data_IF_141854060279
#
_entry.id   IF_141854060279
#
_cell.length_a   1.000
_cell.length_b   1.000
_cell.length_c   1.000
_cell.angle_alpha   90.00
_cell.angle_beta   90.00
_cell.angle_gamma   90.00
#
_symmetry.space_group_name_H-M   'P 1'
#
loop_
_entity.id
_entity.type
_entity.pdbx_description
1 polymer ?
#
# COMPACT_ATOMS: atom_id res chain seq x y z
N UNK A 1 -12.41 0.84 9.81
CA UNK A 1 -11.47 1.29 8.65
C UNK A 1 -10.10 -0.31 9.43
N UNK A 2 -10.14 -1.30 8.38
CA UNK A 2 -9.05 -2.30 9.31
C UNK A 2 -7.71 -2.30 8.52
N UNK A 3 -6.76 -1.75 9.00
CA UNK A 3 -5.44 -1.27 8.75
C UNK A 3 -4.58 -3.15 8.41
N UNK A 4 -4.65 -3.58 7.59
CA UNK A 4 -4.00 -4.53 7.54
C UNK A 4 -2.55 -4.19 6.81
N UNK A 5 -1.44 -4.61 8.02
CA UNK A 5 -0.18 -4.31 7.68
C UNK A 5 0.07 -5.62 7.11
N UNK A 6 0.43 -5.97 5.48
CA UNK A 6 0.99 -6.89 4.89
C UNK A 6 2.15 -6.72 5.02
N UNK A 7 2.99 -6.96 6.06
CA UNK A 7 4.71 -7.86 6.05
C UNK A 7 4.50 -9.45 5.21
N UNK A 8 4.97 -8.93 3.90
CA UNK A 8 4.80 -10.11 2.90
C UNK A 8 6.23 -10.73 3.30
N UNK A 9 6.39 -11.81 4.52
CA UNK A 9 7.83 -12.65 4.39
C UNK A 9 7.10 -14.08 3.87
N UNK A 10 7.66 -14.39 2.89
CA UNK A 10 7.42 -15.63 1.95
C UNK A 10 6.40 -16.69 1.40
N UNK A 11 6.94 -17.18 0.27
CA UNK A 11 6.37 -18.10 -0.87
C UNK A 11 5.53 -18.76 -0.34
N UNK A 12 3.88 -18.65 -1.38
CA UNK A 12 2.96 -19.77 -1.27
C UNK A 12 1.60 -19.24 -1.18
N UNK A 13 1.60 -18.35 -0.99
CA UNK A 13 0.02 -17.46 -0.51
C UNK A 13 -0.49 -17.86 -1.40
N UNK A 14 -2.30 -18.41 -1.98
CA UNK A 14 -3.40 -18.72 -1.83
C UNK A 14 -3.90 -17.84 -1.15
N UNK A 15 -4.12 -16.23 -2.31
CA UNK A 15 -4.82 -15.34 -1.87
C UNK A 15 -5.83 -15.86 -1.32
N UNK A 16 -5.98 -16.53 -0.28
CA UNK A 16 -7.40 -16.04 0.75
C UNK A 16 -7.54 -15.04 1.40
N UNK A 17 -7.43 -13.76 0.87
CA UNK A 17 -8.56 -12.37 2.12
C UNK A 17 -8.81 -13.47 3.18
N UNK A 18 -7.69 -12.85 4.61
CA UNK A 18 -8.22 -13.46 5.57
C UNK A 18 -9.38 -14.25 6.08
N UNK A 19 -9.39 -15.23 6.84
CA UNK A 19 -10.92 -16.08 6.99
C UNK A 19 -11.04 -15.17 8.26
N UNK A 20 -10.30 -14.39 9.18
CA UNK A 20 -10.28 -13.79 9.83
C UNK A 20 -11.04 -12.42 10.34
N UNK A 21 -11.75 -12.11 8.99
CA UNK A 21 -12.87 -10.92 8.78
C UNK A 21 -14.44 -11.29 8.72
N UNK A 22 -14.93 -11.54 9.72
CA UNK A 22 -16.87 -11.95 9.22
C UNK A 22 -17.48 -10.75 8.06
N UNK A 23 -16.87 -10.07 7.68
CA UNK A 23 -17.85 -9.18 6.76
C UNK A 23 -16.44 -9.03 5.28
N UNK A 24 -17.07 -8.76 4.70
CA UNK A 24 -16.28 -8.61 3.08
C UNK A 24 -14.95 -7.78 3.04
N UNK A 25 -14.10 -7.38 3.07
CA UNK A 25 -13.13 -6.47 3.01
C UNK A 25 -13.72 -5.18 1.81
N UNK A 26 -14.17 -4.13 2.34
CA UNK A 26 -14.03 -3.35 0.99
C UNK A 26 -13.04 -2.34 0.45
N UNK A 27 -11.96 -2.60 1.37
CA UNK A 27 -10.60 -1.88 1.03
C UNK A 27 -9.55 -1.59 1.80
N UNK A 28 -8.02 -1.42 1.45
CA UNK A 28 -6.95 -1.14 2.64
C UNK A 28 -6.82 -0.49 2.32
N UNK A 29 -5.79 -0.07 3.59
CA UNK A 29 -5.18 0.98 3.20
C UNK A 29 -3.34 0.72 3.82
N UNK A 30 -2.50 1.11 2.86
CA UNK A 30 -1.31 0.34 3.02
C UNK A 30 -0.33 1.65 3.41
N UNK A 31 0.17 1.34 4.16
CA UNK A 31 1.43 2.06 5.05
C UNK A 31 2.41 2.17 3.52
N UNK A 32 3.23 3.62 3.57
CA UNK A 32 4.01 3.53 2.35
C UNK A 32 5.50 3.60 2.92
N UNK A 33 5.95 3.86 3.91
CA UNK A 33 7.55 3.75 5.06
C UNK A 33 7.52 2.43 5.37
N UNK A 34 8.08 1.58 5.01
CA UNK A 34 8.35 0.09 5.82
C UNK A 34 7.62 -0.90 5.09
N UNK A 35 7.06 -0.40 4.32
CA UNK A 35 6.14 -1.39 3.62
C UNK A 35 6.02 -1.58 1.91
N UNK A 36 6.06 -0.38 1.61
CA UNK A 36 6.45 -0.25 -0.14
C UNK A 36 7.87 0.07 -0.43
N UNK A 37 8.45 0.65 0.51
CA UNK A 37 9.82 1.67 0.31
C UNK A 37 10.33 1.43 1.87
N UNK A 38 11.55 1.59 2.01
CA UNK A 38 12.01 1.81 2.71
C UNK A 38 12.53 3.32 2.64
N UNK A 39 13.19 4.27 3.77
CA UNK A 39 13.53 4.90 4.09
C UNK A 39 15.16 5.52 3.44
N UNK A 40 15.04 6.36 2.54
CA UNK A 40 16.33 6.43 1.85
C UNK A 40 16.91 5.96 0.35
N UNK A 41 15.93 4.91 0.50
CA UNK A 41 16.46 3.69 -1.02
C UNK A 41 15.22 4.55 -1.97
N UNK A 42 15.68 4.10 -3.06
CA UNK A 42 15.32 4.04 -4.50
C UNK A 42 14.89 2.62 -4.91
N UNK A 43 14.39 1.82 -4.24
CA UNK A 43 14.12 0.27 -4.30
C UNK A 43 12.68 0.18 -4.06
N UNK A 44 11.91 -0.64 -4.40
CA UNK A 44 10.76 -0.77 -3.79
C UNK A 44 10.91 -2.61 -2.75
N UNK A 45 10.46 -2.46 -1.70
CA UNK A 45 10.58 -3.67 -0.73
C UNK A 45 10.09 -4.78 -1.58
N UNK A 46 10.90 -5.75 -1.89
CA UNK A 46 10.63 -6.96 -2.47
C UNK A 46 9.30 -7.66 -2.81
N UNK A 47 8.68 -7.82 -3.60
CA UNK A 47 7.46 -8.13 -3.62
C UNK A 47 6.31 -7.40 -3.55
N UNK A 48 6.64 -6.11 -3.36
CA UNK A 48 5.78 -5.05 -2.65
C UNK A 48 4.39 -4.67 -4.13
N UNK A 49 5.09 -4.67 -5.05
CA UNK A 49 4.43 -3.79 -6.79
C UNK A 49 3.66 -5.12 -6.78
N UNK A 50 3.91 -6.25 -7.17
CA UNK A 50 3.47 -7.17 -7.28
C UNK A 50 2.32 -7.63 -6.75
N UNK A 51 2.13 -7.23 -4.86
CA UNK A 51 1.43 -7.60 -4.56
C UNK A 51 0.16 -6.62 -4.33
N UNK A 52 0.77 -5.16 -4.88
CA UNK A 52 -0.48 -4.22 -4.79
C UNK A 52 -0.87 -4.49 -6.23
N UNK A 53 -0.52 -5.09 -7.15
CA UNK A 53 -1.05 -5.09 -8.33
C UNK A 53 -2.01 -6.66 -8.34
N UNK A 54 -1.86 -7.54 -7.63
CA UNK A 54 -2.58 -8.30 -7.19
C UNK A 54 -3.90 -7.85 -6.43
N UNK A 55 -3.57 -6.99 -5.57
CA UNK A 55 -4.51 -6.22 -4.78
C UNK A 55 -5.57 -6.06 -5.39
N UNK A 56 -5.16 -4.86 -6.89
CA UNK A 56 -6.11 -4.04 -7.47
C UNK A 56 -7.12 -5.15 -8.18
N UNK A 57 -6.23 -6.43 -8.77
CA UNK A 57 -6.66 -7.11 -9.90
C UNK A 57 -8.12 -8.03 -8.91
N UNK A 58 -7.89 -8.00 -7.64
CA UNK A 58 -9.36 -8.71 -7.15
C UNK A 58 -10.11 -7.75 -6.39
N UNK A 59 -10.02 -6.69 -7.47
CA UNK A 59 -11.19 -5.54 -7.34
C UNK A 59 -11.42 -4.67 -5.98
N UNK A 60 -10.14 -4.67 -5.20
CA UNK A 60 -10.01 -4.01 -3.74
C UNK A 60 -9.90 -2.68 -3.70
N UNK A 61 -10.41 -2.01 -3.16
CA UNK A 61 -10.30 -0.55 -2.71
C UNK A 61 -8.67 -0.68 -2.66
N UNK A 62 -8.16 0.10 -2.93
CA UNK A 62 -6.40 0.63 -1.98
C UNK A 62 -6.26 2.10 -2.10
N UNK A 63 -5.92 2.81 -0.71
CA UNK A 63 -5.33 3.92 -0.67
C UNK A 63 -4.23 3.34 0.14
N UNK A 64 -3.18 4.68 -0.04
CA UNK A 64 -1.85 4.76 0.67
C UNK A 64 -1.88 5.50 1.99
N UNK A 65 -1.32 5.50 2.95
CA UNK A 65 -1.28 6.11 3.67
C UNK A 65 -0.04 6.38 4.30
N UNK A 66 0.44 7.70 4.50
CA UNK A 66 1.98 8.59 4.94
C UNK A 66 2.00 9.12 6.21
N UNK A 67 3.05 8.64 7.01
CA UNK A 67 3.15 9.40 8.42
C UNK A 67 3.99 10.64 8.17
N UNK A 68 4.97 10.67 6.84
CA UNK A 68 5.60 11.11 6.26
C UNK A 68 5.18 12.38 5.44
N UNK A 69 5.30 13.44 6.99
CA UNK A 69 4.63 14.95 6.46
C UNK A 69 5.85 15.92 5.95
N UNK A 70 6.61 15.57 5.64
CA UNK A 70 7.49 16.15 5.21
C UNK A 70 7.77 15.98 3.26
N UNK A 71 6.35 15.56 2.68
CA UNK A 71 6.70 14.81 1.08
C UNK A 71 4.92 15.31 1.20
N UNK A 72 4.91 16.18 -0.16
CA UNK A 72 3.67 16.57 -0.54
C UNK A 72 2.93 14.88 -1.45
N UNK A 73 1.42 15.09 -1.38
CA UNK A 73 1.21 13.42 -2.09
C UNK A 73 1.24 13.49 -3.63
N UNK A 74 1.82 14.38 -4.05
CA UNK A 74 2.44 14.59 -5.42
C UNK A 74 4.01 13.92 -5.70
N UNK A 75 5.05 14.78 -4.45
CA UNK A 75 6.29 13.88 -4.64
C UNK A 75 6.14 12.30 -4.18
N UNK A 76 5.20 11.51 -3.44
CA UNK A 76 4.82 11.17 -3.26
C UNK A 76 4.44 9.53 -4.56
N UNK A 77 3.65 10.22 -5.19
CA UNK A 77 3.11 9.72 -6.20
C UNK A 77 4.57 9.17 -6.96
N UNK A 78 5.13 10.49 -7.38
CA UNK A 78 6.65 10.89 -8.54
C UNK A 78 7.31 9.14 -8.19
N UNK A 79 7.48 9.25 -6.74
CA UNK A 79 8.61 8.24 -5.86
C UNK A 79 7.56 6.98 -6.17
N UNK A 80 6.49 6.91 -6.01
CA UNK A 80 6.16 5.43 -5.90
C UNK A 80 5.90 4.86 -7.31
N UNK A 81 5.63 5.86 -8.62
CA UNK A 81 5.82 5.41 -9.88
C UNK A 81 7.50 5.41 -10.33
N UNK A 82 8.15 6.13 -9.59
CA UNK A 82 9.54 5.69 -10.27
C UNK A 82 9.93 4.29 -9.82
N UNK A 83 9.15 3.69 -8.83
CA UNK A 83 9.39 2.09 -7.79
C UNK A 83 8.76 1.12 -9.17
N UNK A 84 8.06 1.63 -9.68
CA UNK A 84 6.79 0.50 -10.44
C UNK A 84 5.52 0.26 -9.93
N UNK A 85 5.24 1.19 -9.15
CA UNK A 85 4.33 1.30 -8.34
C UNK A 85 2.50 2.73 -9.52
N UNK A 86 1.88 1.40 -9.59
CA UNK A 86 0.92 2.05 -10.32
C UNK A 86 -0.36 2.81 -9.67
N UNK A 87 0.15 4.31 -9.67
CA UNK A 87 -0.48 5.03 -8.02
C UNK A 87 -0.59 6.32 -9.34
N UNK A 88 -2.30 7.05 -8.55
CA UNK A 88 -2.50 8.43 -8.64
C UNK A 88 -2.26 9.40 -7.57
N UNK A 89 -3.06 10.11 -7.59
CA UNK A 89 -2.62 11.21 -5.94
C UNK A 89 -3.90 10.87 -5.33
N UNK A 90 -5.01 10.76 -5.93
CA UNK A 90 -6.34 10.24 -5.09
C UNK A 90 -6.28 9.31 -4.60
N UNK A 91 -5.46 8.47 -4.69
CA UNK A 91 -5.02 7.65 -3.58
C UNK A 91 -4.14 7.58 -2.35
N UNK A 92 -3.52 8.88 -2.40
CA UNK A 92 -2.40 9.34 -0.94
C UNK A 92 -3.32 10.24 -0.20
N UNK A 93 -3.26 9.67 1.22
CA UNK A 93 -3.55 10.48 2.39
C UNK A 93 -2.84 10.46 3.12
N UNK A 94 -2.03 12.18 3.66
CA UNK A 94 -1.48 12.21 4.55
C UNK A 94 -2.28 11.68 6.44
N UNK A 95 -1.62 11.48 7.19
CA UNK A 95 -1.90 11.00 8.19
C UNK A 95 -2.94 11.70 9.21
N UNK A 96 -2.89 12.63 8.79
CA UNK A 96 -3.67 14.03 9.47
C UNK A 96 -4.54 14.15 8.90
N UNK A 97 -5.01 13.77 7.73
CA UNK A 97 -6.17 13.65 6.57
C UNK A 97 -7.38 12.32 7.12
N UNK A 98 -6.84 11.65 8.03
CA UNK A 98 -7.96 10.90 8.33
C UNK A 98 -8.02 10.56 9.97
N UNK A 99 -7.84 11.80 10.85
CA UNK A 99 -7.76 11.83 11.66
C UNK A 99 -9.31 13.36 11.77
#
# INVERSE_FOLDING_TARGET
MVMMCLQLKTRKLKFKVAKCLNNPVRGILISTTGVLFENGKYEAIKGSVIAVERLRQLGIAIRFITNDSRRTPADLVKKLQSLGFSVVEDEIFLLYQLL
#
